data_IF_449567306479
#
_entry.id   IF_449567306479
#
_cell.length_a   1.000
_cell.length_b   1.000
_cell.length_c   1.000
_cell.angle_alpha   90.00
_cell.angle_beta   90.00
_cell.angle_gamma   90.00
#
_symmetry.space_group_name_H-M   'P 1'
#
loop_
_entity.id
_entity.type
_entity.pdbx_description
1 polymer ?
#
# COMPACT_ATOMS: atom_id res chain seq x y z
N UNK A 1 9.65 4.25 -3.03
CA UNK A 1 9.06 5.00 -1.63
C UNK A 1 8.66 3.67 -0.36
N UNK A 2 8.92 4.10 0.30
CA UNK A 2 9.25 3.16 1.23
C UNK A 2 7.88 2.65 2.18
N UNK A 3 8.04 1.38 2.32
CA UNK A 3 6.52 1.04 3.39
C UNK A 3 6.09 1.91 4.99
N UNK A 4 5.15 2.68 4.41
CA UNK A 4 4.83 3.31 5.86
C UNK A 4 4.17 2.56 6.74
N UNK A 5 3.94 2.91 8.26
CA UNK A 5 3.65 1.90 9.17
C UNK A 5 1.74 2.10 9.01
N UNK A 6 1.68 3.50 8.44
CA UNK A 6 -0.31 3.96 8.52
C UNK A 6 -0.23 3.38 6.69
N UNK A 7 -1.29 2.43 6.29
CA UNK A 7 -1.55 2.07 4.90
C UNK A 7 -2.76 2.70 4.57
N UNK A 8 -3.42 3.81 5.01
CA UNK A 8 -4.32 4.72 4.33
C UNK A 8 -3.33 5.68 3.75
N UNK A 9 -1.78 5.94 4.27
CA UNK A 9 -1.34 6.76 3.33
C UNK A 9 -1.04 6.88 1.92
N UNK A 10 -0.53 5.29 1.92
CA UNK A 10 -1.05 4.85 0.67
C UNK A 10 -2.14 4.52 -0.30
N UNK A 11 -3.49 4.40 0.27
CA UNK A 11 -4.65 4.24 -0.15
C UNK A 11 -4.75 5.18 -0.68
N UNK A 12 -4.26 6.93 0.28
CA UNK A 12 -5.00 8.06 -0.31
C UNK A 12 -3.64 8.60 -1.38
N UNK A 13 -2.69 7.88 -1.81
CA UNK A 13 -1.91 8.13 -2.95
C UNK A 13 -2.05 7.36 -4.17
N UNK A 14 -2.91 6.37 -3.93
CA UNK A 14 -3.43 5.51 -5.32
C UNK A 14 -4.45 5.83 -5.64
N UNK A 15 -5.27 6.78 -4.89
CA UNK A 15 -6.46 7.55 -5.26
C UNK A 15 -6.35 8.00 -5.88
N UNK A 16 -5.22 9.20 -5.81
CA UNK A 16 -5.24 10.14 -7.11
C UNK A 16 -4.93 9.72 -8.69
N UNK A 17 -4.52 8.72 -8.42
CA UNK A 17 -4.83 7.95 -9.43
C UNK A 17 -5.61 7.04 -10.16
N UNK A 18 -6.63 6.43 -8.95
CA UNK A 18 -7.54 5.61 -9.54
C UNK A 18 -8.86 6.77 -9.33
N UNK A 19 -9.20 7.47 -10.09
CA UNK A 19 -10.09 8.70 -10.16
C UNK A 19 -10.57 8.27 -11.50
N UNK A 20 -12.26 9.48 -11.13
CA UNK A 20 -13.31 9.01 -12.52
C UNK A 20 -12.92 9.83 -13.66
N UNK A 21 -13.01 9.14 -14.82
CA UNK A 21 -12.57 9.67 -15.49
C UNK A 21 -11.41 9.09 -16.58
N UNK A 22 -10.11 8.63 -15.84
CA UNK A 22 -9.02 7.41 -15.99
C UNK A 22 -9.79 6.51 -16.72
N UNK A 23 -9.31 6.03 -17.89
CA UNK A 23 -9.33 4.96 -18.85
C UNK A 23 -8.81 4.15 -19.12
N UNK A 24 -7.43 4.08 -18.42
CA UNK A 24 -6.38 3.46 -18.53
C UNK A 24 -6.29 2.38 -17.21
N UNK A 25 -5.92 1.13 -17.22
CA UNK A 25 -5.44 0.45 -16.35
C UNK A 25 -4.45 0.73 -15.42
N UNK A 26 -4.50 1.21 -14.15
CA UNK A 26 -3.44 1.74 -13.03
C UNK A 26 -3.19 0.44 -12.48
N UNK A 27 -1.77 0.24 -12.45
CA UNK A 27 -1.15 -0.60 -11.74
C UNK A 27 -0.29 -0.29 -10.70
N UNK A 28 0.09 -0.17 -9.87
CA UNK A 28 0.21 0.11 -8.43
C UNK A 28 1.74 -1.18 -8.05
N UNK A 29 2.92 -0.85 -7.96
CA UNK A 29 3.68 -1.68 -7.89
C UNK A 29 4.35 -1.68 -6.71
N UNK A 30 4.44 -2.50 -5.41
CA UNK A 30 5.55 -2.47 -4.19
C UNK A 30 6.56 -2.98 -4.69
N UNK A 31 8.06 -2.28 -4.28
CA UNK A 31 9.10 -3.06 -4.13
C UNK A 31 9.56 -3.03 -2.76
N UNK A 32 9.65 -4.83 -2.21
CA UNK A 32 9.75 -4.92 -0.98
C UNK A 32 11.26 -5.30 -1.14
N UNK A 33 12.36 -4.78 -0.03
CA UNK A 33 13.53 -5.94 0.02
C UNK A 33 13.35 -6.74 0.95
N UNK A 34 13.23 -8.38 0.79
CA UNK A 34 13.08 -9.07 2.11
C UNK A 34 14.49 -9.39 2.86
N UNK A 35 13.93 -9.77 4.32
CA UNK A 35 14.84 -9.71 5.39
C UNK A 35 15.10 -8.67 5.84
N UNK A 36 14.08 -7.32 5.64
CA UNK A 36 14.22 -6.16 6.04
C UNK A 36 13.25 -5.36 6.88
N UNK A 37 13.18 -4.37 7.66
CA UNK A 37 12.24 -4.06 8.33
C UNK A 37 11.37 -3.50 7.47
N UNK A 38 10.94 -3.09 6.05
CA UNK A 38 10.23 -3.59 5.29
C UNK A 38 9.11 -4.56 4.99
N UNK A 39 9.49 -5.45 5.30
CA UNK A 39 8.73 -7.03 4.95
C UNK A 39 8.26 -7.01 6.34
N UNK A 40 8.74 -6.31 7.26
CA UNK A 40 7.81 -6.53 8.68
C UNK A 40 6.39 -5.46 9.28
N UNK A 41 6.95 -4.21 8.04
CA UNK A 41 5.82 -3.20 8.39
C UNK A 41 5.02 -3.93 7.54
N UNK A 42 5.15 -4.60 6.45
CA UNK A 42 3.64 -4.78 5.76
C UNK A 42 3.01 -6.10 6.14
N UNK A 43 3.80 -6.92 6.95
CA UNK A 43 3.08 -7.87 7.90
C UNK A 43 2.46 -7.62 8.94
N UNK A 44 2.85 -6.28 9.37
CA UNK A 44 2.43 -5.85 10.82
C UNK A 44 0.94 -4.89 9.90
N UNK A 45 0.74 -4.10 9.05
CA UNK A 45 -0.37 -3.96 8.05
C UNK A 45 -1.28 -4.95 8.02
N UNK A 46 -0.69 -5.68 7.24
CA UNK A 46 -2.02 -6.83 6.88
C UNK A 46 -2.61 -7.42 7.96
N UNK A 47 -1.88 -7.71 9.26
CA UNK A 47 -2.49 -7.82 10.62
C UNK A 47 -3.61 -6.57 11.00
N UNK A 48 -3.16 -5.95 10.78
CA UNK A 48 -4.33 -4.50 11.02
C UNK A 48 -5.34 -4.35 10.38
N UNK A 49 -5.17 -4.67 8.71
CA UNK A 49 -6.02 -4.53 7.84
C UNK A 49 -7.21 -6.22 8.38
N UNK A 50 -6.81 -7.13 8.21
CA UNK A 50 -7.61 -8.00 8.79
C UNK A 50 -8.56 -8.08 10.41
N UNK A 51 -8.06 -7.27 11.24
CA UNK A 51 -8.46 -7.13 12.21
C UNK A 51 -9.74 -6.04 12.29
N UNK A 52 -9.40 -4.86 11.24
CA UNK A 52 -10.43 -4.00 11.46
C UNK A 52 -11.31 -4.38 10.37
N UNK A 53 -11.48 -5.91 10.19
CA UNK A 53 -12.24 -6.32 9.04
C UNK A 53 -13.73 -6.74 9.96
#
# INVERSE_FOLDING_TARGET
>A
MEPHWNPTVEAQAVDRLHRIGQTKKVWVFHFVTPNTIEEKIIHVQNKKKQLAQ
#
